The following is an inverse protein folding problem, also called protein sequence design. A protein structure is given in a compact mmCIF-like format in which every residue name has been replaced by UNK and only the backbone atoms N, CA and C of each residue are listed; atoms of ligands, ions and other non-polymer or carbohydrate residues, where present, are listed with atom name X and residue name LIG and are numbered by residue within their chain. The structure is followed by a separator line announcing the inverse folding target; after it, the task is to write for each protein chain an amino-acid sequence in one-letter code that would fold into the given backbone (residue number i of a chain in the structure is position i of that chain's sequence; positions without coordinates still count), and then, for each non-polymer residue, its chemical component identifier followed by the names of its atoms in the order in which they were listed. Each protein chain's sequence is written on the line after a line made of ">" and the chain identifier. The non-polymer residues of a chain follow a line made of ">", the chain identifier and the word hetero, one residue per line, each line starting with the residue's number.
data_IF_819926750431
#
_entry.id   IF_819926750431
#
_cell.length_a   1.000
_cell.length_b   1.000
_cell.length_c   1.000
_cell.angle_alpha   90.00
_cell.angle_beta   90.00
_cell.angle_gamma   90.00
#
_symmetry.space_group_name_H-M   'P 1'
#
loop_
_entity.id
_entity.type
_entity.pdbx_description
1 polymer ?
#
# COMPACT_ATOMS: atom_id res chain seq x y z
N UNK A 1 16.66 -48.30 -1.47
CA UNK A 1 17.54 -47.46 -2.18
C UNK A 1 18.11 -46.63 -1.09
N UNK A 2 19.32 -46.12 -0.40
CA UNK A 2 19.75 -45.25 0.56
C UNK A 2 19.03 -43.72 0.53
N UNK A 3 18.88 -43.04 1.07
CA UNK A 3 18.21 -41.94 0.94
C UNK A 3 19.77 -40.67 0.65
N UNK A 4 20.79 -41.01 0.56
CA UNK A 4 21.93 -40.38 0.65
C UNK A 4 22.41 -40.26 -0.32
N UNK A 5 22.21 -40.72 -1.59
CA UNK A 5 22.54 -41.46 -3.03
C UNK A 5 22.44 -40.14 -3.99
N UNK A 6 22.09 -39.05 -3.48
CA UNK A 6 21.68 -37.23 -4.30
C UNK A 6 23.01 -36.85 -4.34
N UNK A 7 23.94 -37.10 -4.97
CA UNK A 7 25.19 -36.71 -5.42
C UNK A 7 25.37 -35.47 -5.70
N UNK A 8 24.81 -34.40 -6.01
CA UNK A 8 24.38 -33.42 -6.67
C UNK A 8 22.76 -32.85 -7.37
N UNK A 9 22.55 -31.69 -6.62
CA UNK A 9 21.30 -31.15 -7.42
C UNK A 9 21.84 -30.38 -8.57
N UNK A 10 21.53 -30.68 -9.46
CA UNK A 10 21.41 -29.82 -10.58
C UNK A 10 21.67 -28.30 -10.64
N UNK A 11 22.11 -27.55 -10.20
CA UNK A 11 22.04 -26.13 -10.24
C UNK A 11 21.68 -25.47 -11.67
N UNK A 12 20.08 -25.38 -11.88
CA UNK A 12 19.71 -24.67 -13.03
C UNK A 12 20.04 -23.31 -13.37
N UNK A 13 21.85 -23.42 -13.71
CA UNK A 13 22.00 -21.81 -14.45
C UNK A 13 21.31 -21.80 -15.56
N UNK A 14 19.95 -21.16 -14.96
CA UNK A 14 19.22 -20.23 -16.16
C UNK A 14 20.35 -18.91 -16.96
N UNK A 15 21.04 -19.45 -18.30
CA UNK A 15 21.73 -19.12 -19.24
C UNK A 15 20.38 -17.88 -20.14
N UNK A 16 19.54 -17.25 -19.11
CA UNK A 16 18.90 -16.25 -20.06
C UNK A 16 19.79 -15.10 -21.10
N UNK A 17 20.42 -15.81 -21.79
CA UNK A 17 20.62 -14.81 -23.50
C UNK A 17 19.28 -14.54 -23.55
N UNK A 18 18.25 -13.60 -23.05
CA UNK A 18 16.89 -13.14 -23.32
C UNK A 18 17.07 -12.41 -24.13
N UNK A 19 16.69 -13.10 -25.92
CA UNK A 19 17.01 -12.20 -26.99
C UNK A 19 15.54 -11.03 -26.94
N UNK A 20 16.00 -9.86 -26.79
CA UNK A 20 14.86 -8.73 -26.66
C UNK A 20 14.10 -8.81 -27.71
N UNK A 21 12.57 -9.78 -27.07
CA UNK A 21 11.60 -9.80 -28.33
C UNK A 21 10.88 -8.92 -28.29
N UNK A 22 10.51 -8.53 -29.24
CA UNK A 22 9.25 -7.14 -30.03
C UNK A 22 8.23 -7.25 -28.49
N UNK A 23 8.01 -8.25 -28.33
CA UNK A 23 6.97 -8.21 -26.80
C UNK A 23 7.37 -7.00 -25.47
N UNK A 24 9.03 -7.77 -25.25
CA UNK A 24 9.42 -6.70 -24.08
C UNK A 24 9.35 -5.22 -24.54
N UNK A 25 9.68 -5.23 -25.82
CA UNK A 25 10.37 -3.47 -26.05
C UNK A 25 8.76 -2.81 -26.22
N UNK A 26 7.84 -3.39 -26.52
CA UNK A 26 6.65 -2.88 -26.38
C UNK A 26 6.30 -2.86 -25.35
N UNK A 27 5.96 -3.47 -24.01
CA UNK A 27 6.17 -3.45 -22.50
C UNK A 27 6.57 -2.34 -21.92
N UNK A 28 7.94 -2.41 -21.85
CA UNK A 28 8.91 -1.36 -21.72
C UNK A 28 8.60 0.01 -22.21
N UNK A 29 8.03 0.36 -23.73
CA UNK A 29 7.81 1.73 -24.21
C UNK A 29 6.36 2.09 -23.13
N UNK A 30 5.41 0.93 -23.34
CA UNK A 30 4.24 0.83 -22.76
C UNK A 30 4.56 1.63 -20.86
N UNK A 31 5.19 0.62 -20.35
CA UNK A 31 5.58 1.14 -18.88
C UNK A 31 6.19 2.56 -18.67
N UNK A 32 6.95 3.15 -20.17
CA UNK A 32 7.45 4.29 -19.58
C UNK A 32 6.80 5.91 -20.06
N UNK A 33 5.68 4.80 -20.91
CA UNK A 33 4.16 6.43 -21.33
C UNK A 33 3.57 6.16 -20.05
N UNK A 34 3.29 5.30 -19.20
CA UNK A 34 2.72 5.60 -17.69
C UNK A 34 3.25 6.10 -16.48
N UNK A 35 4.30 5.96 -17.09
CA UNK A 35 5.61 6.44 -15.83
C UNK A 35 5.04 8.60 -16.50
N UNK A 36 5.41 8.39 -17.60
CA UNK A 36 5.52 10.05 -18.29
C UNK A 36 3.61 10.82 -18.23
N UNK A 37 2.92 9.80 -17.79
CA UNK A 37 1.61 10.00 -17.96
C UNK A 37 1.32 10.73 -16.18
N UNK A 38 2.26 10.24 -15.48
CA UNK A 38 2.34 9.89 -14.24
C UNK A 38 2.85 10.99 -13.46
N UNK A 39 4.05 11.68 -14.27
CA UNK A 39 4.75 13.11 -13.91
C UNK A 39 3.90 14.04 -14.73
N UNK A 40 3.85 14.00 -15.44
CA UNK A 40 2.11 14.87 -16.27
C UNK A 40 0.99 15.10 -15.37
N UNK A 41 0.88 14.58 -14.27
CA UNK A 41 -0.32 14.45 -13.86
C UNK A 41 -0.71 15.90 -13.21
N UNK A 42 0.22 16.98 -13.07
CA UNK A 42 0.27 18.44 -12.40
C UNK A 42 -0.82 19.13 -13.58
N UNK A 43 -0.83 18.73 -15.14
CA UNK A 43 -1.42 19.65 -15.77
C UNK A 43 -2.80 18.52 -16.47
N UNK A 44 -2.51 17.47 -16.29
CA UNK A 44 -3.79 16.67 -16.74
C UNK A 44 -4.99 16.15 -15.84
N UNK A 45 -4.74 16.57 -14.23
CA UNK A 45 -5.56 16.54 -13.17
C UNK A 45 -7.31 17.39 -13.74
N UNK A 46 -7.15 18.07 -14.75
CA UNK A 46 -8.35 19.10 -15.35
C UNK A 46 -9.28 18.57 -15.80
N UNK A 47 -8.59 16.98 -16.99
CA UNK A 47 -9.40 16.74 -17.90
C UNK A 47 -9.30 14.78 -17.95
N UNK A 48 -8.66 14.55 -17.40
CA UNK A 48 -8.42 12.69 -17.04
C UNK A 48 -8.83 12.69 -15.53
N UNK A 49 -9.06 13.37 -14.21
CA UNK A 49 -9.43 13.28 -13.46
C UNK A 49 -8.48 12.76 -12.44
N UNK A 50 -8.58 11.21 -11.71
CA UNK A 50 -6.91 11.02 -10.22
C UNK A 50 -5.81 10.30 -10.99
N UNK A 51 -5.16 10.17 -10.51
CA UNK A 51 -4.20 9.22 -10.67
C UNK A 51 -4.26 7.89 -10.84
N UNK A 52 -5.39 7.33 -10.00
CA UNK A 52 -6.16 5.59 -10.12
C UNK A 52 -6.40 5.38 -11.53
N UNK A 53 -7.40 6.65 -12.00
CA UNK A 53 -7.90 6.25 -13.35
C UNK A 53 -7.65 6.19 -14.48
N UNK A 54 -6.12 6.97 -14.22
CA UNK A 54 -4.73 7.21 -15.48
C UNK A 54 -4.76 5.76 -15.11
N UNK A 55 -4.16 5.05 -14.33
CA UNK A 55 -3.35 3.60 -14.01
C UNK A 55 -4.32 2.77 -14.75
N UNK A 56 -5.44 2.55 -14.47
CA UNK A 56 -6.73 1.60 -14.58
C UNK A 56 -6.93 1.86 -15.89
N UNK A 57 -6.91 2.62 -16.75
CA UNK A 57 -7.02 3.46 -18.03
C UNK A 57 -5.92 2.02 -19.12
N UNK A 58 -4.44 2.62 -18.12
CA UNK A 58 -3.23 1.70 -19.18
C UNK A 58 -3.20 0.38 -18.40
N UNK A 59 -4.07 -0.47 -17.67
CA UNK A 59 -4.00 -1.44 -17.58
C UNK A 59 -5.20 -1.95 -18.55
N UNK A 60 -6.39 -1.61 -18.90
CA UNK A 60 -7.36 -1.57 -20.30
C UNK A 60 -6.39 -1.78 -21.07
N UNK A 61 -5.49 -0.74 -21.78
CA UNK A 61 -4.87 -0.61 -22.72
C UNK A 61 -3.81 -2.18 -22.97
N UNK A 62 -3.10 -2.24 -21.92
CA UNK A 62 -2.28 -3.84 -21.49
C UNK A 62 -3.16 -5.16 -21.97
N UNK A 63 -4.16 -5.38 -21.39
CA UNK A 63 -5.43 -6.34 -21.65
C UNK A 63 -5.86 -6.17 -22.67
N UNK A 64 -6.12 -4.89 -23.26
CA UNK A 64 -6.95 -5.00 -24.44
C UNK A 64 -6.65 -5.59 -25.53
N UNK A 65 -4.59 -5.25 -25.91
CA UNK A 65 -4.16 -5.25 -26.97
C UNK A 65 -3.48 -6.76 -26.73
N UNK A 66 -4.03 -7.92 -25.70
CA UNK A 66 -3.93 -8.74 -25.79
C UNK A 66 -2.47 -9.80 -25.33
N UNK A 67 -1.96 -8.36 -25.05
CA UNK A 67 -0.42 -8.76 -24.75
C UNK A 67 -0.11 -10.01 -23.21
N UNK A 68 -0.83 -9.65 -22.49
CA UNK A 68 -1.17 -10.55 -21.19
C UNK A 68 -2.10 -11.47 -21.00
N UNK A 69 -2.00 -12.94 -20.50
CA UNK A 69 -2.87 -13.69 -20.40
C UNK A 69 -3.97 -13.44 -19.51
N UNK A 70 -5.72 -14.00 -19.89
CA UNK A 70 -6.26 -14.05 -18.52
C UNK A 70 -6.16 -14.82 -17.46
N UNK A 71 -4.69 -15.45 -17.37
CA UNK A 71 -4.76 -16.05 -16.12
C UNK A 71 -3.86 -15.30 -15.50
N UNK A 72 -3.18 -14.07 -15.85
CA UNK A 72 -2.39 -12.98 -15.28
C UNK A 72 -3.38 -11.66 -14.68
N UNK A 73 -4.63 -11.53 -15.54
CA UNK A 73 -6.05 -10.92 -15.07
C UNK A 73 -5.95 -11.32 -13.80
N UNK A 74 -6.47 -12.96 -14.07
CA UNK A 74 -7.28 -13.64 -12.84
C UNK A 74 -6.51 -13.47 -11.04
N UNK A 75 -4.62 -13.34 -11.46
CA UNK A 75 -4.01 -13.80 -10.31
C UNK A 75 -4.02 -12.36 -9.82
N UNK A 76 -4.70 -11.44 -10.15
CA UNK A 76 -4.35 -9.34 -9.63
C UNK A 76 -5.11 -9.68 -8.04
N UNK A 77 -4.80 -8.60 -6.96
CA UNK A 77 -5.89 -8.68 -6.33
C UNK A 77 -6.62 -7.53 -6.34
N UNK A 78 -7.90 -7.65 -6.66
CA UNK A 78 -9.32 -7.38 -7.39
C UNK A 78 -9.99 -6.70 -5.84
N UNK A 79 -9.41 -7.43 -4.93
CA UNK A 79 -10.03 -7.00 -3.27
C UNK A 79 -9.63 -5.89 -3.28
N UNK A 80 -7.87 -5.63 -3.14
CA UNK A 80 -7.13 -4.38 -3.03
C UNK A 80 -7.30 -3.15 -3.75
N UNK A 81 -7.84 -3.36 -4.90
CA UNK A 81 -8.15 -2.08 -5.70
C UNK A 81 -9.35 -1.63 -5.64
N UNK A 82 -10.51 -2.77 -5.38
CA UNK A 82 -12.02 -2.22 -4.95
C UNK A 82 -11.81 -1.47 -3.48
N UNK A 83 -10.83 -2.13 -3.10
CA UNK A 83 -10.63 -1.48 -1.66
C UNK A 83 -10.25 -0.51 -1.72
N UNK A 84 -9.19 0.23 -2.15
CA UNK A 84 -8.29 1.69 -2.57
C UNK A 84 -9.18 2.33 -2.94
N UNK A 85 -10.08 1.85 -4.08
CA UNK A 85 -11.15 3.14 -5.04
C UNK A 85 -12.33 3.25 -4.19
N UNK A 86 -12.48 2.63 -3.18
CA UNK A 86 -13.99 2.84 -2.32
C UNK A 86 -12.95 3.81 -1.22
N UNK A 87 -11.95 4.04 -0.80
CA UNK A 87 -11.00 4.74 -0.09
C UNK A 87 -11.33 6.62 -0.42
N UNK A 88 -10.46 6.38 -1.96
CA UNK A 88 -10.48 7.45 -2.53
C UNK A 88 -11.70 8.50 -2.89
N UNK A 89 -13.14 7.43 -3.70
CA UNK A 89 -14.10 8.27 -3.26
C UNK A 89 -15.11 8.67 -1.87
N UNK A 90 -14.16 7.69 -0.78
CA UNK A 90 -14.47 8.38 0.50
C UNK A 90 -14.26 9.26 1.06
N UNK A 91 -13.27 9.60 0.18
CA UNK A 91 -11.92 10.74 1.02
C UNK A 91 -12.22 12.03 0.16
N UNK A 92 -12.44 11.47 -1.32
CA UNK A 92 -13.21 13.24 -1.85
C UNK A 92 -14.62 13.95 -1.79
N UNK A 93 -15.61 12.55 -0.81
CA UNK A 93 -16.71 12.62 -0.75
C UNK A 93 -16.54 13.53 0.94
N UNK A 94 -15.64 13.71 1.74
CA UNK A 94 -15.25 14.59 3.15
C UNK A 94 -15.14 15.69 2.66
N UNK A 95 -13.90 15.68 2.26
CA UNK A 95 -13.44 17.02 1.33
C UNK A 95 -14.43 18.26 0.53
N UNK A 96 -15.55 17.29 -0.06
CA UNK A 96 -16.77 17.90 -1.33
C UNK A 96 -17.36 17.87 -0.13
N UNK A 97 -17.64 19.18 0.64
CA UNK A 97 -19.12 19.36 1.69
C UNK A 97 -20.09 19.83 0.90
N UNK A 98 -19.99 19.75 -0.46
CA UNK A 98 -20.82 20.53 -1.67
C UNK A 98 -21.78 19.47 -2.58
N UNK A 99 -22.62 18.56 -1.87
CA UNK A 99 -23.27 17.38 -2.52
C UNK A 99 -24.35 16.73 -2.06
N UNK A 100 -25.28 17.21 -1.72
CA UNK A 100 -26.66 16.66 -1.72
C UNK A 100 -26.97 15.07 -0.89
N UNK A 101 -27.47 14.69 0.20
CA UNK A 101 -28.57 13.82 0.56
C UNK A 101 -28.70 12.58 0.03
N UNK A 102 -28.01 11.83 0.24
CA UNK A 102 -28.65 10.04 0.65
C UNK A 102 -27.74 8.98 0.79
N UNK A 103 -25.91 9.33 0.74
CA UNK A 103 -25.25 8.45 1.34
C UNK A 103 -24.28 8.97 2.66
N UNK A 104 -25.18 9.16 3.27
CA UNK A 104 -24.58 9.61 4.80
C UNK A 104 -24.41 8.55 5.92
N UNK A 105 -23.75 7.35 5.57
CA UNK A 105 -23.39 6.51 6.15
C UNK A 105 -21.52 6.44 6.88
N UNK A 106 -20.52 7.36 5.88
CA UNK A 106 -19.28 6.98 6.28
C UNK A 106 -19.04 8.49 6.40
N UNK A 107 -19.26 9.47 6.38
CA UNK A 107 -19.20 10.97 7.20
C UNK A 107 -19.53 10.52 8.66
N UNK A 108 -20.38 9.64 9.23
CA UNK A 108 -20.55 9.35 10.35
C UNK A 108 -19.12 9.32 11.51
N UNK A 109 -18.37 8.51 10.55
CA UNK A 109 -16.87 8.44 11.35
C UNK A 109 -16.18 9.38 11.90
N UNK A 110 -15.72 10.30 10.63
CA UNK A 110 -15.26 11.64 11.27
C UNK A 110 -16.25 12.68 12.21
N UNK A 111 -17.40 13.09 11.69
CA UNK A 111 -18.38 13.82 12.74
C UNK A 111 -18.88 12.90 14.09
N UNK A 112 -18.37 11.66 14.35
CA UNK A 112 -18.47 10.95 15.50
C UNK A 112 -18.01 11.79 16.80
N UNK A 113 -16.93 12.34 16.65
CA UNK A 113 -16.47 12.95 17.24
C UNK A 113 -15.35 11.65 18.35
N UNK A 114 -15.41 10.33 18.01
CA UNK A 114 -14.64 9.67 18.34
C UNK A 114 -13.62 8.98 17.86
N UNK A 115 -12.95 9.78 16.95
CA UNK A 115 -11.94 10.33 16.66
C UNK A 115 -10.86 11.42 16.98
N UNK A 116 -11.41 12.19 17.26
CA UNK A 116 -11.00 12.91 18.21
C UNK A 116 -10.70 13.08 19.28
N UNK A 117 -11.82 12.22 19.83
CA UNK A 117 -11.38 11.82 21.36
C UNK A 117 -10.23 10.95 21.37
N UNK A 118 -10.19 9.83 20.59
CA UNK A 118 -9.01 8.85 20.82
C UNK A 118 -7.54 9.57 20.39
N UNK A 119 -7.86 10.65 19.25
CA UNK A 119 -6.74 10.74 19.33
C UNK A 119 -6.21 12.11 20.02
N UNK A 120 -7.03 12.66 21.02
CA UNK A 120 -7.14 13.49 22.13
C UNK A 120 -6.30 12.55 22.82
N UNK A 121 -6.74 11.51 23.65
CA UNK A 121 -6.80 10.63 24.69
C UNK A 121 -5.49 9.87 24.37
N UNK A 122 -5.36 9.69 22.77
CA UNK A 122 -3.76 9.39 22.85
C UNK A 122 -2.45 10.40 22.81
N UNK A 123 -2.99 11.29 22.16
CA UNK A 123 -2.12 12.83 22.05
C UNK A 123 -1.67 13.34 23.59
N UNK A 124 -3.05 13.03 24.55
CA UNK A 124 -2.33 13.30 26.10
C UNK A 124 -1.49 12.02 26.97
N UNK A 125 -1.54 11.16 26.29
CA UNK A 125 -0.67 10.26 27.03
C UNK A 125 1.03 10.80 26.45
N UNK A 126 1.07 10.79 25.07
CA UNK A 126 2.38 11.20 24.93
C UNK A 126 2.35 12.82 25.47
N UNK A 127 4.39 12.86 25.84
CA UNK A 127 4.54 13.82 25.95
C UNK A 127 4.71 15.02 25.37
N UNK A 128 3.43 16.28 25.66
CA UNK A 128 3.35 17.47 24.79
C UNK A 128 4.54 18.02 25.09
N UNK A 129 5.53 18.36 23.74
CA UNK A 129 6.42 19.38 23.53
C UNK A 129 7.22 19.43 22.45
N UNK A 130 7.08 18.35 21.89
CA UNK A 130 7.95 18.41 20.48
C UNK A 130 7.10 17.59 19.33
N UNK A 131 7.03 18.07 18.00
CA UNK A 131 6.38 17.63 17.01
C UNK A 131 7.16 16.35 16.41
N UNK A 132 8.64 16.39 17.02
CA UNK A 132 9.25 14.87 16.81
C UNK A 132 8.95 13.60 17.25
N UNK A 133 9.27 13.87 18.88
CA UNK A 133 8.65 13.33 19.86
C UNK A 133 7.26 12.75 19.54
N UNK A 134 6.34 13.35 19.54
CA UNK A 134 5.22 12.56 18.95
C UNK A 134 5.23 11.56 17.65
N UNK A 135 5.64 12.34 16.88
CA UNK A 135 5.98 11.38 15.28
C UNK A 135 6.73 10.36 15.59
N UNK A 136 7.71 9.93 16.78
CA UNK A 136 8.65 9.48 16.67
C UNK A 136 7.32 7.70 17.86
N UNK A 137 6.78 8.37 18.44
CA UNK A 137 5.93 7.83 19.37
C UNK A 137 4.98 7.40 18.41
N UNK A 138 4.21 7.71 17.97
CA UNK A 138 3.30 7.58 16.45
C UNK A 138 4.16 5.86 16.16
N UNK A 139 5.21 6.79 15.02
CA UNK A 139 5.97 5.30 13.90
C UNK A 139 6.01 3.90 15.28
N UNK A 140 6.50 4.22 16.44
CA UNK A 140 6.68 3.30 17.43
C UNK A 140 5.37 2.29 17.85
N UNK A 141 4.57 3.22 17.83
CA UNK A 141 2.60 2.03 17.72
C UNK A 141 2.83 1.78 16.72
N UNK A 142 2.24 1.91 15.47
CA UNK A 142 1.89 1.86 13.88
C UNK A 142 3.15 0.62 14.32
N UNK A 143 4.27 0.53 14.16
CA UNK A 143 5.19 -0.58 14.04
C UNK A 143 4.78 -1.69 14.86
N UNK A 144 4.43 -1.82 16.44
CA UNK A 144 4.08 -2.55 17.18
C UNK A 144 2.65 -3.06 16.50
N UNK A 145 1.72 -2.33 16.29
CA UNK A 145 0.57 -2.78 15.69
C UNK A 145 0.61 -3.65 14.44
N UNK A 146 1.22 -3.08 13.33
CA UNK A 146 1.37 -3.64 11.69
C UNK A 146 2.57 -4.86 12.16
N UNK A 147 2.86 -5.18 13.00
CA UNK A 147 3.54 -6.33 13.83
C UNK A 147 2.66 -7.81 13.90
N UNK A 148 0.90 -7.64 14.04
CA UNK A 148 0.63 -8.67 14.06
C UNK A 148 -0.85 -8.75 13.36
N UNK A 149 -1.25 -7.38 12.00
CA UNK A 149 -1.81 -7.79 11.05
C UNK A 149 -1.22 -6.85 9.62
N UNK A 150 -1.76 -7.78 8.58
CA UNK A 150 -1.15 -7.65 7.48
C UNK A 150 -0.88 -5.88 6.72
N UNK A 151 0.11 -5.42 6.47
CA UNK A 151 0.68 -4.40 6.71
C UNK A 151 0.00 -3.37 5.58
N UNK A 152 -0.82 -4.13 3.94
CA UNK A 152 -1.63 -3.08 3.53
C UNK A 152 -3.26 -3.08 4.30
N UNK A 153 -3.08 -4.03 5.28
CA UNK A 153 -4.77 -3.82 5.89
C UNK A 153 -4.50 -2.89 6.91
N UNK A 154 -3.45 -3.00 7.60
CA UNK A 154 -2.83 -1.93 8.46
C UNK A 154 -3.23 -0.36 8.18
N UNK A 155 -2.42 -0.07 7.28
CA UNK A 155 -2.53 0.90 6.39
C UNK A 155 -3.75 1.45 6.14
N UNK A 156 -4.57 0.60 5.77
CA UNK A 156 -5.59 1.17 5.15
C UNK A 156 -6.14 1.57 6.28
N UNK A 157 -6.34 1.26 7.81
CA UNK A 157 -7.28 1.31 8.71
C UNK A 157 -6.53 2.69 9.65
N UNK A 158 -5.35 2.50 9.75
CA UNK A 158 -4.33 3.27 10.51
C UNK A 158 -4.57 4.76 9.80
N UNK A 159 -4.28 4.89 8.46
CA UNK A 159 -3.98 5.92 7.57
C UNK A 159 -5.27 7.33 7.88
N UNK A 160 -6.11 6.85 7.84
CA UNK A 160 -7.24 8.01 8.57
C UNK A 160 -7.25 8.63 9.92
N UNK A 161 -6.53 7.79 10.87
CA UNK A 161 -6.48 8.05 11.99
C UNK A 161 -4.95 8.86 12.28
N UNK A 162 -4.06 8.57 11.58
CA UNK A 162 -2.83 9.09 11.63
C UNK A 162 -2.95 10.86 11.19
N UNK A 163 -3.55 10.67 9.85
CA UNK A 163 -3.95 11.96 8.89
C UNK A 163 -4.63 12.93 10.06
N UNK A 164 -5.53 12.68 10.50
CA UNK A 164 -6.26 13.14 12.05
C UNK A 164 -5.54 13.73 12.81
N UNK A 165 -4.72 12.89 13.31
CA UNK A 165 -4.04 13.28 14.47
C UNK A 165 -2.73 14.29 13.67
N UNK A 166 -2.26 14.01 12.39
CA UNK A 166 -0.92 14.72 11.87
C UNK A 166 -1.79 16.51 11.65
N UNK A 167 -3.01 16.52 11.48
CA UNK A 167 -4.21 17.95 11.27
C UNK A 167 -3.78 18.84 12.59
N UNK A 168 -3.92 17.93 13.69
CA UNK A 168 -4.17 18.60 14.80
C UNK A 168 -3.16 18.95 15.40
N UNK A 169 -1.66 18.04 14.98
CA UNK A 169 -0.61 18.97 15.63
C UNK A 169 0.03 19.91 14.76
N UNK A 170 -0.81 20.18 13.65
CA UNK A 170 -0.66 21.04 12.62
C UNK A 170 0.53 21.35 11.86
N UNK A 171 0.89 20.07 11.39
CA UNK A 171 1.85 19.67 10.11
C UNK A 171 1.89 18.04 9.46
N UNK A 172 0.77 18.52 8.58
CA UNK A 172 0.36 17.40 8.07
C UNK A 172 1.54 16.05 7.21
N UNK A 173 1.69 16.53 6.95
CA UNK A 173 3.04 15.96 6.08
C UNK A 173 3.92 14.77 6.61
N UNK A 174 4.63 15.94 7.89
CA UNK A 174 5.56 15.29 8.42
C UNK A 174 5.50 13.49 9.40
N UNK A 175 4.15 13.33 10.32
CA UNK A 175 4.02 11.94 10.96
C UNK A 175 3.43 11.23 9.82
N UNK A 176 2.66 11.32 8.74
CA UNK A 176 2.07 10.67 7.87
C UNK A 176 3.05 9.98 7.27
N UNK A 177 4.13 10.68 6.11
CA UNK A 177 4.80 10.15 6.03
C UNK A 177 5.84 9.28 6.62
N UNK A 178 6.29 9.57 7.51
CA UNK A 178 6.54 8.80 8.74
C UNK A 178 6.23 7.70 8.85
N UNK A 179 4.87 7.95 9.59
CA UNK A 179 4.16 6.66 9.28
C UNK A 179 3.89 5.13 8.81
N UNK A 180 4.32 5.91 7.77
CA UNK A 180 3.45 5.34 5.72
C UNK A 180 4.82 4.73 5.66
N UNK A 181 6.08 5.34 5.82
CA UNK A 181 7.35 4.24 6.27
C UNK A 181 7.59 3.40 7.03
N UNK A 182 7.20 3.34 8.33
CA UNK A 182 7.33 2.54 9.41
C UNK A 182 6.52 1.82 9.49
N UNK A 183 4.97 1.71 8.50
CA UNK A 183 4.42 0.38 8.44
C UNK A 183 5.37 -0.81 7.39
N UNK A 184 5.90 -0.23 6.28
CA UNK A 184 6.48 -0.68 5.72
C UNK A 184 7.93 -1.46 6.22
N UNK A 185 8.25 -0.84 7.33
CA UNK A 185 9.85 -1.30 7.79
C UNK A 185 9.01 -2.89 8.93
N UNK A 186 8.06 -2.64 9.03
CA UNK A 186 6.98 -3.15 10.52
C UNK A 186 7.29 -4.90 9.61
N UNK A 187 6.95 -4.74 8.07
CA UNK A 187 6.82 -6.09 7.26
C UNK A 187 7.96 -6.80 7.51
N UNK A 188 9.35 -6.58 7.42
CA UNK A 188 10.58 -7.35 7.39
C UNK A 188 10.54 -7.72 9.05
N UNK A 189 10.41 -7.41 9.72
CA UNK A 189 10.61 -8.19 11.21
C UNK A 189 9.39 -9.15 11.31
N UNK A 190 8.47 -9.32 10.79
CA UNK A 190 7.70 -10.58 10.81
C UNK A 190 8.48 -11.80 10.50
N UNK A 191 8.82 -11.51 9.09
CA UNK A 191 10.03 -12.51 8.24
C UNK A 191 11.47 -12.90 9.12
N UNK A 192 12.04 -12.44 10.00
CA UNK A 192 13.06 -12.23 10.85
C UNK A 192 12.54 -12.68 11.87
N UNK A 193 11.14 -12.59 12.22
CA UNK A 193 10.88 -13.76 13.80
C UNK A 193 10.11 -15.44 13.28
N UNK A 194 10.03 -15.40 12.10
CA UNK A 194 9.23 -16.55 11.78
C UNK A 194 10.49 -17.32 10.90
N UNK A 195 11.74 -17.02 10.52
CA UNK A 195 12.86 -17.48 10.06
C UNK A 195 13.55 -18.51 10.65
N UNK A 196 13.16 -18.66 12.51
CA UNK A 196 14.03 -19.89 13.11
C UNK A 196 12.89 -20.94 13.37
N UNK A 197 11.58 -20.53 13.20
CA UNK A 197 10.60 -21.47 12.84
C UNK A 197 10.17 -22.62 11.76
N UNK A 198 10.98 -21.45 10.82
CA UNK A 198 10.75 -22.47 9.30
C UNK A 198 12.26 -23.46 8.94
N UNK A 199 12.66 -22.75 10.01
CA UNK A 199 13.87 -23.50 10.47
C UNK A 199 14.10 -24.89 11.05
N UNK A 200 13.07 -24.94 12.02
CA UNK A 200 12.79 -25.97 12.89
C UNK A 200 12.20 -27.08 12.35
N UNK A 201 11.32 -27.38 11.31
CA UNK A 201 10.26 -27.80 10.62
C UNK A 201 10.78 -28.17 9.44
N UNK A 202 12.25 -28.35 8.78
CA UNK A 202 12.80 -28.85 7.51
C UNK A 202 13.55 -29.58 8.36
N UNK A 203 14.17 -30.31 9.41
CA UNK A 203 15.21 -30.96 10.20
C UNK A 203 14.29 -32.22 10.20
N UNK A 204 13.27 -32.66 10.39
CA UNK A 204 12.44 -33.77 10.55
C UNK A 204 11.38 -34.00 8.98
N UNK A 205 11.76 -34.24 8.25
CA UNK A 205 10.81 -35.02 7.12
C UNK A 205 12.44 -34.81 5.69
#
# INVERSE_FOLDING_TARGET
>A
MDPRDATYIPQIVYDQKQQISSLHVVVVSMTLLTIFLWASFSVTSATFGDLGIISLMFMFVMFGTGMMSQFDFNSFSWHILFLIGGGNVLGDMSSSAECLNTCCHVQAVHRSGLLDTLSKSVIHALPSGNVWVVTVSLCGLVVCLTTFVSHTVASIILLPIIVDMAIQIGHPHIPVVCCALAISAGKERICYLYSPFTRANTSFV
#
